data_IF_359504960062
#
_entry.id   IF_359504960062
#
_cell.length_a   1.000
_cell.length_b   1.000
_cell.length_c   1.000
_cell.angle_alpha   90.00
_cell.angle_beta   90.00
_cell.angle_gamma   90.00
#
_symmetry.space_group_name_H-M   'P 1'
#
loop_
_entity.id
_entity.type
_entity.pdbx_description
1 polymer ?
#
# COMPACT_ATOMS: atom_id res chain seq x y z
N UNK A 1 -24.34 -18.81 24.38
CA UNK A 1 -24.46 -18.28 22.85
C UNK A 1 -23.98 -17.34 23.20
N UNK A 2 -22.52 -16.97 22.47
CA UNK A 2 -21.99 -15.65 22.49
C UNK A 2 -21.96 -15.50 21.79
N UNK A 3 -22.92 -13.71 21.83
CA UNK A 3 -23.10 -12.78 21.00
C UNK A 3 -22.15 -12.16 19.93
N UNK A 4 -21.62 -12.76 19.05
CA UNK A 4 -20.61 -11.73 17.93
C UNK A 4 -21.79 -10.96 17.23
N UNK A 5 -21.30 -9.85 17.93
CA UNK A 5 -21.91 -8.50 17.24
C UNK A 5 -20.82 -7.37 18.18
N UNK A 6 -19.59 -7.24 17.37
CA UNK A 6 -18.98 -5.84 17.76
C UNK A 6 -18.04 -6.12 16.43
N UNK A 7 -18.11 -6.70 14.97
CA UNK A 7 -17.49 -5.99 13.70
C UNK A 7 -17.39 -4.50 13.95
N UNK A 8 -17.22 -3.52 14.81
CA UNK A 8 -17.13 -2.53 15.00
C UNK A 8 -15.26 -1.76 14.37
N UNK A 9 -15.67 -0.98 13.62
CA UNK A 9 -14.47 -0.85 12.78
C UNK A 9 -13.20 -1.13 12.32
N UNK A 10 -13.09 -1.36 11.33
CA UNK A 10 -11.43 -1.84 10.79
C UNK A 10 -10.68 -0.38 11.11
N UNK A 11 -9.83 -0.44 11.85
CA UNK A 11 -8.70 0.44 12.27
C UNK A 11 -7.66 0.47 11.17
N UNK A 12 -7.54 1.21 10.23
CA UNK A 12 -6.15 0.68 9.78
C UNK A 12 -4.77 1.69 10.26
N UNK A 13 -3.69 0.74 10.67
CA UNK A 13 -2.43 1.28 11.39
C UNK A 13 -1.37 1.11 10.80
N UNK A 14 -1.11 2.79 10.32
CA UNK A 14 -0.29 2.68 8.99
C UNK A 14 1.16 3.05 10.33
N UNK A 15 2.42 2.29 9.37
CA UNK A 15 3.48 2.41 10.01
C UNK A 15 4.80 2.72 9.04
N UNK A 16 4.89 4.56 9.86
CA UNK A 16 6.33 4.53 8.45
C UNK A 16 7.57 4.30 8.81
N UNK A 17 7.83 3.60 8.28
CA UNK A 17 9.15 2.34 7.57
C UNK A 17 10.34 3.35 8.06
N UNK A 18 11.37 3.90 8.45
CA UNK A 18 12.22 4.31 8.38
C UNK A 18 13.79 3.65 8.62
N UNK A 19 13.47 1.77 8.49
CA UNK A 19 14.11 0.77 8.18
C UNK A 19 14.30 0.13 6.46
N UNK A 20 15.48 0.19 5.83
CA UNK A 20 14.68 -0.22 4.52
C UNK A 20 15.15 -1.61 4.57
N UNK A 21 14.82 -2.38 5.22
CA UNK A 21 14.66 -3.78 5.60
C UNK A 21 13.85 -4.40 5.02
N UNK A 22 14.06 -5.03 3.64
CA UNK A 22 12.99 -5.61 2.97
C UNK A 22 12.65 -7.14 3.24
N UNK A 23 13.26 -7.66 4.02
CA UNK A 23 13.25 -8.98 5.10
C UNK A 23 12.17 -9.15 5.63
N UNK A 24 12.40 -8.08 7.22
CA UNK A 24 11.92 -7.91 8.09
C UNK A 24 11.53 -6.79 8.37
N UNK A 25 9.70 -6.44 9.32
CA UNK A 25 9.31 -5.01 9.48
C UNK A 25 9.07 -5.20 11.10
N UNK A 26 9.51 -4.41 11.65
CA UNK A 26 9.26 -4.14 13.09
C UNK A 26 8.11 -3.48 13.43
N UNK A 27 6.92 -4.25 13.99
CA UNK A 27 5.46 -3.29 14.41
C UNK A 27 5.14 -3.13 15.88
N UNK A 28 5.22 -2.31 16.50
CA UNK A 28 4.81 -2.60 18.15
C UNK A 28 5.45 -3.60 18.78
N UNK A 29 7.03 -3.95 19.07
CA UNK A 29 7.82 -4.55 19.03
C UNK A 29 7.37 -6.16 18.12
N UNK A 30 6.20 -6.40 17.32
CA UNK A 30 5.89 -7.98 16.94
C UNK A 30 7.06 -7.95 14.99
N UNK A 31 7.58 -8.82 14.69
CA UNK A 31 8.21 -8.87 13.54
C UNK A 31 7.71 -9.79 12.89
N UNK A 32 7.35 -9.04 11.42
CA UNK A 32 6.53 -9.60 10.28
C UNK A 32 6.96 -9.68 9.54
N UNK A 33 7.63 -10.88 8.81
CA UNK A 33 8.33 -11.51 7.71
C UNK A 33 7.84 -10.82 6.13
N UNK A 34 8.80 -10.32 5.56
CA UNK A 34 8.41 -9.74 3.84
C UNK A 34 9.11 -9.96 3.15
N UNK A 35 9.72 -11.23 3.53
CA UNK A 35 10.15 -12.27 2.20
C UNK A 35 10.35 -13.62 3.40
N UNK A 36 9.67 -14.54 2.31
CA UNK A 36 10.31 -16.04 2.92
C UNK A 36 11.47 -16.60 2.27
N UNK A 37 12.71 -17.03 2.17
CA UNK A 37 13.74 -17.26 1.18
C UNK A 37 13.36 -19.11 0.64
N UNK A 38 13.14 -19.03 -0.37
CA UNK A 38 12.75 -20.19 -1.10
C UNK A 38 11.44 -20.21 -1.79
N UNK A 39 10.69 -18.74 -1.62
CA UNK A 39 9.27 -18.44 -2.00
C UNK A 39 9.61 -17.17 -2.87
N UNK A 40 9.71 -17.43 -4.35
CA UNK A 40 9.50 -16.43 -4.71
C UNK A 40 8.33 -16.50 -5.93
N UNK A 41 7.25 -15.84 -5.54
CA UNK A 41 6.02 -16.13 -5.89
C UNK A 41 5.71 -15.07 -6.96
N UNK A 42 5.54 -14.90 -8.01
CA UNK A 42 5.73 -13.64 -8.58
C UNK A 42 4.13 -12.76 -8.05
N UNK A 43 3.06 -13.56 -7.20
CA UNK A 43 1.85 -13.18 -6.90
C UNK A 43 2.09 -12.91 -5.74
N UNK A 44 0.94 -13.00 -4.19
CA UNK A 44 0.67 -12.51 -3.44
C UNK A 44 1.30 -13.50 -2.52
N UNK A 45 1.99 -13.51 -1.17
CA UNK A 45 2.65 -14.41 -0.81
C UNK A 45 1.83 -14.09 0.84
N UNK A 46 0.80 -15.99 1.24
CA UNK A 46 0.08 -15.55 2.15
C UNK A 46 0.61 -16.32 3.51
N UNK A 47 1.24 -15.83 4.91
CA UNK A 47 1.68 -16.78 5.53
C UNK A 47 0.88 -16.14 6.83
N UNK A 48 0.55 -17.08 7.64
CA UNK A 48 0.12 -16.56 9.24
C UNK A 48 -0.55 -15.37 9.40
N UNK A 49 -1.77 -15.46 8.18
CA UNK A 49 -2.35 -14.12 8.58
C UNK A 49 -1.93 -12.81 7.78
N UNK A 50 -0.67 -12.84 7.29
CA UNK A 50 0.43 -11.52 6.62
C UNK A 50 0.13 -11.97 4.99
N UNK A 51 -0.32 -10.79 4.31
CA UNK A 51 -0.31 -10.99 3.05
C UNK A 51 0.86 -9.93 2.48
N UNK A 52 1.81 -10.52 1.84
CA UNK A 52 3.01 -9.66 1.39
C UNK A 52 2.92 -9.73 -0.39
N UNK A 53 3.05 -8.78 -1.03
CA UNK A 53 3.17 -9.15 -2.58
C UNK A 53 4.79 -8.25 -2.67
N UNK A 54 5.54 -8.76 -3.70
CA UNK A 54 5.63 -9.67 -4.00
C UNK A 54 7.16 -10.51 -4.81
N UNK A 55 7.53 -11.19 -5.19
CA UNK A 55 8.80 -11.67 -5.78
C UNK A 55 9.20 -10.56 -6.96
N UNK A 56 8.47 -9.86 -7.42
CA UNK A 56 8.77 -9.19 -8.95
C UNK A 56 9.13 -8.08 -8.20
N UNK A 57 8.73 -7.32 -7.23
CA UNK A 57 9.51 -5.91 -6.90
C UNK A 57 10.30 -6.14 -6.37
N UNK A 58 11.56 -5.26 -6.50
CA UNK A 58 13.45 -5.69 -6.31
C UNK A 58 13.20 -4.52 -5.02
N UNK A 59 12.77 -3.27 -5.18
CA UNK A 59 13.40 -2.58 -4.12
C UNK A 59 12.18 -1.83 -3.34
N UNK A 60 10.55 -1.97 -3.43
CA UNK A 60 9.18 -2.03 -2.59
C UNK A 60 8.40 -3.70 -2.11
N UNK A 61 8.24 -3.34 -0.89
CA UNK A 61 7.14 -4.64 -0.35
C UNK A 61 5.85 -3.71 0.12
N UNK A 62 4.96 -4.47 -0.06
CA UNK A 62 3.30 -4.06 0.23
C UNK A 62 2.78 -4.99 1.03
N UNK A 63 1.65 -4.89 1.95
CA UNK A 63 1.06 -5.87 2.37
C UNK A 63 -0.06 -5.41 3.46
N UNK A 64 -0.84 -6.47 3.73
CA UNK A 64 -1.70 -6.50 4.94
C UNK A 64 -0.93 -7.70 6.41
N UNK A 65 -1.77 -7.13 7.57
CA UNK A 65 -1.58 -8.16 8.52
C UNK A 65 -3.33 -8.30 9.46
N UNK A 66 -3.73 -9.14 9.20
CA UNK A 66 -4.78 -9.31 10.25
C UNK A 66 -5.03 -9.30 11.52
N UNK A 67 -5.38 -8.50 12.20
CA UNK A 67 -5.41 -8.30 13.48
C UNK A 67 -5.36 -9.31 14.17
N UNK A 68 -4.55 -9.53 15.59
CA UNK A 68 -4.46 -11.02 16.10
C UNK A 68 -5.20 -10.86 17.06
N UNK A 69 -6.82 -9.91 17.86
CA UNK A 69 -7.49 -10.47 18.56
C UNK A 69 -8.75 -8.95 18.98
N UNK A 70 -9.27 -9.38 19.86
CA UNK A 70 -10.16 -8.13 19.89
C UNK A 70 -9.47 -6.49 20.38
N UNK A 71 -9.58 -6.03 19.53
CA UNK A 71 -9.40 -4.21 19.47
C UNK A 71 -8.15 -4.14 18.83
N UNK A 72 -7.17 -5.42 18.29
CA UNK A 72 -6.48 -4.74 17.18
C UNK A 72 -7.00 -4.26 15.75
N UNK A 73 -6.38 -3.63 15.14
CA UNK A 73 -6.35 -2.89 13.72
C UNK A 73 -5.88 -3.69 12.95
N UNK A 74 -6.15 -4.17 11.71
CA UNK A 74 -5.70 -4.28 10.23
C UNK A 74 -4.53 -3.23 10.18
N UNK A 75 -3.15 -3.74 9.71
CA UNK A 75 -1.82 -3.27 9.44
C UNK A 75 -1.75 -3.60 7.73
N UNK A 76 -1.57 -2.07 7.28
CA UNK A 76 -1.31 -2.04 6.06
C UNK A 76 -0.35 -1.43 5.99
N UNK A 77 0.39 -1.91 5.06
CA UNK A 77 2.21 -1.30 4.93
C UNK A 77 3.04 -1.43 3.87
N UNK A 78 3.65 -0.80 3.67
CA UNK A 78 4.62 -0.31 2.43
C UNK A 78 6.20 -0.04 3.07
N UNK A 79 7.30 -0.79 2.86
CA UNK A 79 8.73 -0.52 2.72
C UNK A 79 9.45 -0.69 1.58
N UNK A 80 10.19 -0.45 1.41
CA UNK A 80 11.58 -0.86 0.53
C UNK A 80 12.84 0.30 0.66
N UNK A 81 13.60 -0.14 -0.47
CA UNK A 81 15.29 0.66 -0.42
C UNK A 81 14.81 1.95 -0.95
N UNK A 82 14.79 3.24 -0.68
CA UNK A 82 13.74 4.43 -1.07
C UNK A 82 15.34 4.71 -2.10
N UNK A 83 14.69 5.74 -3.32
CA UNK A 83 15.27 6.29 -4.15
C UNK A 83 16.06 7.27 -3.80
N UNK A 84 17.92 7.23 -3.95
CA UNK A 84 18.38 8.05 -3.76
C UNK A 84 19.00 9.54 -4.90
N UNK A 85 19.00 8.80 -6.19
CA UNK A 85 19.09 9.47 -7.39
C UNK A 85 17.54 9.40 -7.94
N UNK A 86 16.92 10.96 -7.67
CA UNK A 86 15.92 11.18 -8.28
C UNK A 86 15.86 11.45 -10.08
N UNK A 87 14.82 10.77 -10.80
CA UNK A 87 14.77 11.50 -12.03
C UNK A 87 14.04 13.44 -11.59
N UNK A 88 14.94 14.00 -12.61
CA UNK A 88 14.26 15.53 -12.26
C UNK A 88 13.75 16.18 -13.82
N UNK A 89 13.45 15.40 -14.52
CA UNK A 89 12.60 15.73 -15.39
C UNK A 89 11.86 14.24 -16.25
N UNK A 90 10.77 14.91 -17.26
CA UNK A 90 10.28 13.65 -17.76
C UNK A 90 8.66 13.11 -17.38
N UNK A 91 8.43 12.66 -18.00
CA UNK A 91 6.60 11.99 -17.51
C UNK A 91 6.85 10.39 -17.65
N UNK A 92 6.19 9.15 -16.79
CA UNK A 92 6.51 8.30 -16.65
C UNK A 92 5.55 7.54 -16.38
N UNK A 93 5.01 5.92 -16.80
CA UNK A 93 4.07 5.59 -16.13
C UNK A 93 4.31 4.81 -15.12
N UNK A 94 4.09 4.20 -13.86
CA UNK A 94 4.20 2.73 -13.27
C UNK A 94 2.51 2.17 -13.21
N UNK A 95 2.82 0.74 -13.26
CA UNK A 95 1.69 -0.27 -12.88
C UNK A 95 2.42 -1.35 -12.24
N UNK A 96 1.20 -1.56 -11.51
CA UNK A 96 1.46 -2.71 -10.16
C UNK A 96 0.65 -3.38 -9.55
N UNK A 97 0.53 -3.33 -8.58
CA UNK A 97 -0.39 -4.44 -7.40
C UNK A 97 -0.70 -3.51 -6.38
N UNK A 98 -2.06 -3.70 -5.94
CA UNK A 98 -2.94 -2.86 -4.38
C UNK A 98 -3.56 -4.10 -3.79
N UNK A 99 -3.65 -3.82 -2.36
CA UNK A 99 -4.51 -4.35 -1.28
C UNK A 99 -5.13 -3.92 -0.99
N UNK A 100 -6.43 -3.77 -0.42
CA UNK A 100 -7.57 -3.06 0.01
C UNK A 100 -8.06 -3.89 0.90
N UNK A 101 -8.06 -2.65 2.50
CA UNK A 101 -9.10 -3.08 3.23
C UNK A 101 -10.02 -2.05 3.74
N UNK A 102 -11.16 -2.56 4.57
CA UNK A 102 -12.45 -1.19 4.53
C UNK A 102 -13.58 -2.20 5.08
N UNK A 103 -14.41 -1.40 5.61
CA UNK A 103 -15.64 -1.82 6.45
C UNK A 103 -16.74 -2.17 5.08
N UNK A 104 -16.59 -1.61 3.93
CA UNK A 104 -16.96 -1.32 2.67
C UNK A 104 -16.63 -2.54 1.50
N UNK A 105 -15.68 -3.11 1.83
CA UNK A 105 -15.12 -4.18 1.11
C UNK A 105 -15.81 -5.66 1.06
N UNK A 106 -16.45 -6.16 -0.04
CA UNK A 106 -17.38 -7.65 -0.26
C UNK A 106 -17.20 -8.33 0.97
N UNK A 107 -16.96 -8.38 2.16
CA UNK A 107 -17.33 -9.66 3.35
C UNK A 107 -16.03 -10.18 3.05
N UNK A 108 -14.65 -9.85 2.73
CA UNK A 108 -13.22 -10.36 2.51
C UNK A 108 -12.46 -8.99 3.11
N UNK A 109 -11.74 -9.92 3.99
CA UNK A 109 -10.61 -9.33 4.86
C UNK A 109 -9.47 -8.03 4.48
N UNK A 110 -9.49 -8.48 3.02
CA UNK A 110 -8.87 -7.29 1.92
C UNK A 110 -9.08 -8.03 0.44
N UNK A 111 -9.08 -7.07 -0.26
CA UNK A 111 -9.05 -7.75 -1.45
C UNK A 111 -7.57 -7.08 -2.54
N UNK A 112 -7.30 -7.97 -3.29
CA UNK A 112 -6.44 -7.26 -4.01
C UNK A 112 -6.43 -6.70 -5.48
N UNK A 113 -5.41 -5.71 -6.15
CA UNK A 113 -6.15 -4.97 -6.95
C UNK A 113 -4.60 -4.89 -7.88
N UNK A 114 -4.79 -3.72 -8.77
CA UNK A 114 -3.65 -3.09 -9.76
C UNK A 114 -3.40 -2.02 -9.15
N UNK A 115 -2.48 -1.14 -9.58
CA UNK A 115 -2.47 -0.13 -9.54
C UNK A 115 -1.69 0.95 -10.52
N UNK A 116 -2.09 1.87 -11.15
CA UNK A 116 -1.88 2.27 -12.35
C UNK A 116 -1.43 3.95 -11.68
N UNK A 117 0.15 4.60 -12.33
CA UNK A 117 -0.10 5.78 -11.90
C UNK A 117 0.98 6.70 -13.03
N UNK A 118 1.04 7.87 -13.45
CA UNK A 118 1.62 8.63 -14.29
C UNK A 118 2.28 9.68 -13.40
N UNK A 119 3.69 9.81 -13.24
CA UNK A 119 4.52 10.58 -12.83
C UNK A 119 5.16 11.34 -13.78
N UNK A 120 4.67 12.66 -13.26
CA UNK A 120 5.77 13.58 -14.19
C UNK A 120 6.53 14.33 -12.86
N UNK A 121 8.07 14.57 -13.32
CA UNK A 121 9.03 15.16 -12.32
C UNK A 121 9.26 16.49 -12.53
N UNK A 122 8.74 17.05 -13.95
CA UNK A 122 9.07 18.70 -14.31
C UNK A 122 8.28 19.08 -13.67
N UNK A 123 6.46 18.69 -13.35
CA UNK A 123 5.73 19.61 -12.75
C UNK A 123 5.86 18.56 -11.26
N UNK A 124 6.25 18.27 -10.95
CA UNK A 124 6.66 17.07 -9.77
C UNK A 124 4.92 16.71 -9.10
N UNK A 125 4.16 15.92 -10.13
CA UNK A 125 3.09 15.72 -9.77
C UNK A 125 2.73 14.02 -9.81
N UNK A 126 2.38 13.43 -9.25
CA UNK A 126 1.54 12.08 -9.64
C UNK A 126 0.33 11.98 -9.48
N UNK A 127 -0.12 11.35 -10.38
CA UNK A 127 -1.65 11.16 -10.33
C UNK A 127 -2.29 9.93 -11.10
N UNK A 128 -3.11 9.00 -10.60
CA UNK A 128 -3.15 7.53 -11.64
C UNK A 128 -4.53 7.29 -9.88
N UNK A 129 -4.92 5.69 -10.17
CA UNK A 129 -5.57 4.95 -9.38
C UNK A 129 -5.28 3.18 -9.13
N UNK A 130 -6.40 3.23 -8.66
CA UNK A 130 -6.33 1.70 -7.47
C UNK A 130 -7.07 1.28 -8.32
N UNK A 131 -7.36 -0.03 -8.26
CA UNK A 131 -8.64 -0.96 -8.83
C UNK A 131 -8.64 -2.47 -8.41
N UNK A 132 -9.44 -2.69 -8.09
CA UNK A 132 -9.70 -3.72 -7.84
C UNK A 132 -11.34 -4.73 -8.52
N UNK A 133 -11.53 -6.08 -8.59
CA UNK A 133 -12.66 -6.37 -9.12
C UNK A 133 -13.72 -6.11 -8.37
N UNK A 134 -14.91 -5.89 -8.72
CA UNK A 134 -16.10 -5.19 -8.55
C UNK A 134 -16.08 -4.17 -7.41
N UNK A 135 -15.35 -2.93 -7.07
CA UNK A 135 -15.26 -1.81 -6.93
C UNK A 135 -14.69 -0.60 -7.39
N UNK A 136 -15.19 0.50 -7.07
CA UNK A 136 -15.09 1.46 -7.41
C UNK A 136 -13.49 1.93 -7.29
N UNK A 137 -13.10 2.66 -8.45
CA UNK A 137 -11.72 3.09 -8.46
C UNK A 137 -11.41 3.98 -7.39
N UNK A 138 -10.22 3.94 -6.75
CA UNK A 138 -9.36 4.50 -6.02
C UNK A 138 -8.58 5.64 -6.79
N UNK A 139 -9.13 6.59 -7.05
CA UNK A 139 -8.28 8.00 -7.76
C UNK A 139 -7.20 8.84 -6.93
N UNK A 140 -6.08 8.82 -7.10
CA UNK A 140 -4.96 9.16 -6.37
C UNK A 140 -4.53 10.40 -7.00
N UNK A 141 -4.27 11.02 -6.08
CA UNK A 141 -3.20 12.66 -6.93
C UNK A 141 -2.48 13.05 -5.53
N UNK A 142 -0.97 13.27 -5.89
CA UNK A 142 -0.24 13.95 -4.92
C UNK A 142 0.88 14.89 -5.43
N UNK A 143 1.38 15.44 -4.80
CA UNK A 143 2.71 16.25 -5.15
C UNK A 143 3.88 15.51 -4.74
N UNK A 144 5.21 15.76 -5.29
CA UNK A 144 6.26 14.87 -4.95
C UNK A 144 7.14 16.21 -4.57
N UNK A 145 7.72 15.56 -3.45
CA UNK A 145 8.91 16.27 -2.74
C UNK A 145 10.08 15.34 -2.25
N UNK A 146 11.03 15.65 -2.54
CA UNK A 146 12.32 15.17 -2.40
C UNK A 146 12.43 13.63 -3.61
N UNK A 147 11.80 12.40 -2.95
CA UNK A 147 12.13 11.09 -3.49
C UNK A 147 10.58 10.43 -2.32
N UNK A 148 9.79 11.36 -1.80
CA UNK A 148 8.43 11.41 -1.27
C UNK A 148 7.10 11.66 -2.13
N UNK A 149 6.25 11.56 -1.72
CA UNK A 149 5.04 11.80 -2.22
C UNK A 149 3.79 12.25 -1.34
N UNK A 150 2.85 13.32 -1.83
CA UNK A 150 1.62 12.99 -0.54
C UNK A 150 1.03 14.22 -1.15
N UNK A 151 -0.23 13.81 -0.52
CA UNK A 151 -2.05 13.97 -1.42
C UNK A 151 -2.89 13.34 -1.38
N UNK A 152 -4.08 13.24 -2.26
CA UNK A 152 -5.25 12.90 -1.95
C UNK A 152 -5.50 11.63 -2.56
N UNK A 153 -6.72 10.63 -2.10
CA UNK A 153 -7.21 9.44 -2.19
C UNK A 153 -9.01 9.86 -2.66
N UNK A 154 -9.42 9.51 -3.35
CA UNK A 154 -10.67 9.85 -4.19
C UNK A 154 -12.17 8.09 -4.50
N UNK A 155 -13.01 7.67 -4.00
CA UNK A 155 -13.79 6.80 -4.34
C UNK A 155 -15.03 7.06 -4.16
N UNK A 156 -16.33 6.79 -5.03
CA UNK A 156 -17.52 6.69 -4.84
C UNK A 156 -18.02 5.77 -4.25
N UNK A 157 -17.22 4.57 -3.68
CA UNK A 157 -17.17 3.43 -3.34
C UNK A 157 -17.36 3.81 -1.52
N UNK A 158 -16.62 4.44 -1.00
CA UNK A 158 -16.04 5.06 0.47
C UNK A 158 -16.60 6.26 0.56
N UNK A 159 -17.35 6.74 1.72
CA UNK A 159 -17.90 7.62 2.09
C UNK A 159 -16.96 8.99 2.19
N UNK A 160 -15.65 8.56 3.23
CA UNK A 160 -14.86 9.26 3.85
C UNK A 160 -13.59 9.29 2.31
N UNK A 161 -13.32 10.48 1.94
CA UNK A 161 -11.89 10.95 0.91
C UNK A 161 -10.56 10.50 2.19
N UNK A 162 -9.73 9.91 1.26
CA UNK A 162 -8.39 10.01 2.06
C UNK A 162 -7.55 10.51 1.73
N UNK A 163 -6.45 10.35 2.28
CA UNK A 163 -4.61 10.68 2.01
C UNK A 163 -4.19 10.05 1.73
N UNK A 164 -3.34 10.16 0.87
CA UNK A 164 -2.19 9.64 -0.29
C UNK A 164 -0.81 9.78 0.53
N UNK A 165 0.20 8.85 0.88
CA UNK A 165 1.60 9.04 1.30
C UNK A 165 2.30 7.85 0.09
N UNK A 166 3.53 8.17 0.00
CA UNK A 166 4.07 7.03 -0.28
C UNK A 166 5.93 7.49 -0.57
N UNK A 167 6.61 6.77 -1.49
CA UNK A 167 7.97 7.03 -2.05
C UNK A 167 8.36 6.19 -2.93
N UNK A 168 9.58 6.93 -3.54
CA UNK A 168 9.93 6.39 -4.49
C UNK A 168 10.93 5.19 -4.40
N UNK A 169 11.25 4.09 -5.07
CA UNK A 169 12.13 3.05 -4.56
C UNK A 169 13.44 2.45 -5.63
N UNK A 170 14.54 2.16 -5.48
CA UNK A 170 15.76 1.73 -6.15
C UNK A 170 16.05 2.67 -7.14
N UNK A 171 17.13 2.63 -7.97
CA UNK A 171 18.14 3.22 -8.46
C UNK A 171 16.81 4.25 -9.94
N UNK A 172 17.37 5.27 -9.57
CA UNK A 172 16.13 6.10 -10.81
C UNK A 172 14.78 6.19 -10.81
N UNK A 173 13.97 5.97 -9.78
CA UNK A 173 13.22 5.89 -9.33
C UNK A 173 12.19 4.61 -9.84
N UNK A 174 12.84 3.42 -9.89
CA UNK A 174 12.67 2.14 -10.63
C UNK A 174 11.19 1.42 -9.78
N UNK A 175 10.82 1.94 -8.97
CA UNK A 175 9.65 1.41 -8.68
C UNK A 175 8.97 2.53 -7.61
N UNK A 176 7.28 2.83 -7.10
CA UNK A 176 7.20 3.49 -6.03
C UNK A 176 6.63 2.58 -5.43
N UNK A 177 6.23 2.85 -3.71
CA UNK A 177 5.10 2.20 -3.38
C UNK A 177 4.02 3.36 -2.02
N UNK A 178 3.30 2.93 -1.83
CA UNK A 178 2.58 3.93 -0.74
C UNK A 178 1.06 3.45 -0.26
N UNK A 179 0.78 4.16 0.78
CA UNK A 179 -0.61 4.14 1.48
C UNK A 179 -1.92 5.12 0.94
N UNK A 180 -2.81 4.42 0.81
CA UNK A 180 -4.03 5.69 0.45
C UNK A 180 -4.99 5.08 1.54
N UNK A 181 -5.67 5.85 2.32
CA UNK A 181 -6.16 5.72 4.02
C UNK A 181 -7.25 6.94 4.01
N UNK A 182 -8.72 6.37 4.24
CA UNK A 182 -9.58 7.26 4.81
C UNK A 182 -9.35 8.11 5.65
N UNK A 183 -9.64 8.99 5.61
CA UNK A 183 -9.58 10.04 6.96
C UNK A 183 -10.29 9.88 8.10
N UNK A 184 -11.25 9.20 8.08
CA UNK A 184 -12.04 8.66 9.29
C UNK A 184 -11.63 6.97 9.92
N UNK A 185 -10.58 6.39 9.61
CA UNK A 185 -9.96 5.30 9.00
C UNK A 185 -10.60 4.33 8.23
N UNK A 186 -11.91 4.61 8.14
CA UNK A 186 -13.05 3.43 7.50
C UNK A 186 -12.13 2.18 6.65
N UNK A 187 -11.13 2.84 6.21
CA UNK A 187 -10.71 1.79 4.98
C UNK A 187 -8.70 2.59 4.42
N UNK A 188 -8.47 1.57 4.14
CA UNK A 188 -6.87 1.75 3.64
C UNK A 188 -6.37 0.74 2.44
N UNK A 189 -5.46 1.26 1.82
CA UNK A 189 -4.97 0.72 0.99
C UNK A 189 -3.46 0.64 0.45
N UNK A 190 -3.05 -0.45 0.52
CA UNK A 190 -1.07 -0.31 0.05
C UNK A 190 -1.08 -0.36 -1.52
N UNK A 191 -0.39 0.18 -1.99
CA UNK A 191 0.01 -0.02 -3.33
C UNK A 191 1.55 0.06 -4.12
N UNK A 192 1.84 -0.67 -5.01
CA UNK A 192 3.44 -0.60 -5.56
C UNK A 192 3.25 -0.52 -7.06
N UNK A 193 4.14 -0.01 -7.86
CA UNK A 193 4.37 0.04 -9.09
C UNK A 193 5.66 0.04 -9.60
N UNK A 194 5.80 -0.43 -10.92
CA UNK A 194 6.79 -0.88 -11.64
C UNK A 194 6.89 0.09 -12.38
N UNK A 195 8.27 0.81 -13.24
CA UNK A 195 8.17 1.94 -14.13
C UNK A 195 8.20 0.99 -15.52
N UNK A 196 7.75 1.62 -16.01
CA UNK A 196 7.34 0.85 -17.67
C UNK A 196 8.28 1.63 -18.84
#
# INVERSE_FOLDING_TARGET
MVISGQDDKVQVKNVVLTDSNIKELSIDGRRIKLAYPGIYADGWQIVNGTNVCCGKYENVRIGAVMSQGPGESDIIFYNGIPTKNMPQSGSVSYKGDSIISGADINDEDYVSGKSNFTVNFDSKKLSGSITANSMSAINVNADISGNSFKGTAKSSQFTSEGKVEGKFYGNNAAELGGLAKGNDNSWGAAFAGKKQ
#
